data_IF_589651144780
#
_entry.id   IF_589651144780
#
_cell.length_a   1.000
_cell.length_b   1.000
_cell.length_c   1.000
_cell.angle_alpha   90.00
_cell.angle_beta   90.00
_cell.angle_gamma   90.00
#
_symmetry.space_group_name_H-M   'P 1'
#
loop_
_entity.id
_entity.type
_entity.pdbx_description
1 polymer ?
#
# COMPACT_ATOMS: atom_id res chain seq x y z
N UNK A 1 -11.02 26.36 10.71
CA UNK A 1 -10.10 25.38 11.73
C UNK A 1 -8.66 24.71 11.02
N UNK A 2 -7.61 24.72 11.39
CA UNK A 2 -6.80 24.06 11.03
C UNK A 2 -6.70 22.69 11.47
N UNK A 3 -6.20 21.91 10.01
CA UNK A 3 -6.28 20.40 9.74
C UNK A 3 -4.59 20.19 10.29
N UNK A 4 -4.33 19.44 11.19
CA UNK A 4 -2.97 18.64 11.84
C UNK A 4 -2.23 18.17 11.27
N UNK A 5 -3.01 16.98 10.53
CA UNK A 5 -2.22 15.83 9.87
C UNK A 5 -3.84 14.92 9.31
N UNK A 6 -3.38 14.58 7.82
CA UNK A 6 -4.04 13.47 7.36
C UNK A 6 -3.33 12.26 7.44
N UNK A 7 -4.10 11.16 7.69
CA UNK A 7 -3.81 10.08 7.87
C UNK A 7 -4.59 9.23 6.66
N UNK A 8 -4.10 8.26 5.67
CA UNK A 8 -4.63 7.14 5.58
C UNK A 8 -5.28 6.00 6.27
N UNK A 9 -6.04 5.60 6.96
CA UNK A 9 -6.53 4.53 7.91
C UNK A 9 -7.10 3.39 7.01
N UNK A 10 -6.45 2.40 7.11
CA UNK A 10 -6.59 0.71 6.90
C UNK A 10 -6.97 -0.15 8.04
N UNK A 11 -7.66 -1.36 7.39
CA UNK A 11 -7.75 -2.30 8.59
C UNK A 11 -7.00 -3.57 8.50
N UNK A 12 -6.42 -4.64 9.27
CA UNK A 12 -5.84 -5.16 8.90
C UNK A 12 -6.50 -6.59 10.16
N UNK A 13 -6.14 -7.65 10.06
CA UNK A 13 -6.74 -8.67 10.55
C UNK A 13 -5.38 -9.15 11.78
N UNK A 14 -4.48 -8.49 11.08
CA UNK A 14 -2.97 -9.04 11.50
C UNK A 14 -2.10 -7.99 11.62
N UNK A 15 -1.70 -7.26 12.58
CA UNK A 15 -1.15 -6.35 13.01
C UNK A 15 0.44 -6.20 12.47
N UNK A 16 0.85 -7.37 12.98
CA UNK A 16 2.24 -7.40 12.24
C UNK A 16 2.59 -7.45 11.20
N UNK A 17 1.45 -8.64 10.74
CA UNK A 17 1.68 -8.93 8.71
C UNK A 17 1.47 -7.54 8.73
N UNK A 18 0.95 -6.78 8.81
CA UNK A 18 0.25 -5.42 7.78
C UNK A 18 1.70 -4.84 8.06
N UNK A 19 1.69 -4.23 9.24
CA UNK A 19 3.18 -3.23 8.99
C UNK A 19 4.19 -3.92 8.42
N UNK A 20 4.63 -4.59 8.97
CA UNK A 20 5.57 -5.74 7.63
C UNK A 20 5.26 -5.39 6.22
N UNK A 21 4.45 -5.40 6.03
CA UNK A 21 4.35 -5.20 4.62
C UNK A 21 3.91 -3.50 3.98
N UNK A 22 3.10 -3.14 4.75
CA UNK A 22 3.64 -1.50 4.43
C UNK A 22 4.57 -0.83 4.88
N UNK A 23 5.95 -0.84 5.91
CA UNK A 23 7.46 -0.60 5.73
C UNK A 23 7.65 -1.42 5.11
N UNK A 24 8.23 -2.37 4.88
CA UNK A 24 9.17 -3.05 4.44
C UNK A 24 9.43 -3.14 2.73
N UNK A 25 8.11 -3.09 2.24
CA UNK A 25 7.84 -3.11 0.80
C UNK A 25 8.02 -1.80 0.04
N UNK A 26 7.76 -0.86 1.16
CA UNK A 26 7.52 0.65 -0.38
C UNK A 26 8.96 1.68 0.56
N UNK A 27 9.46 1.16 1.43
CA UNK A 27 10.40 1.88 1.83
C UNK A 27 9.87 2.59 3.43
N UNK A 28 9.17 2.24 3.83
CA UNK A 28 8.42 3.39 5.16
C UNK A 28 9.26 3.37 5.99
N UNK A 29 8.62 4.02 7.14
CA UNK A 29 9.42 4.30 8.39
C UNK A 29 7.93 4.08 9.29
N UNK A 30 8.66 3.32 10.18
CA UNK A 30 7.23 3.12 11.14
C UNK A 30 7.42 4.18 12.33
N UNK A 31 6.11 5.06 12.61
CA UNK A 31 6.25 6.06 13.38
C UNK A 31 5.80 5.42 14.61
N UNK A 32 4.96 4.92 15.02
CA UNK A 32 4.25 4.29 16.31
C UNK A 32 3.72 2.88 15.77
N UNK A 33 4.09 1.78 17.06
CA UNK A 33 3.06 0.85 17.05
C UNK A 33 2.43 0.33 18.31
N UNK A 34 0.95 -0.14 17.78
CA UNK A 34 0.75 -0.93 19.55
C UNK A 34 -0.74 -1.91 18.88
N UNK A 35 -1.06 -2.41 19.91
CA UNK A 35 -1.85 -3.41 19.31
C UNK A 35 -3.22 -3.57 19.09
N UNK A 36 -3.44 -1.79 19.05
CA UNK A 36 -4.68 -1.18 18.05
C UNK A 36 -4.37 -0.20 17.13
N UNK A 37 -3.40 0.11 16.57
CA UNK A 37 -2.84 1.16 15.94
C UNK A 37 -1.34 1.18 15.59
N UNK A 38 -1.10 1.06 14.05
CA UNK A 38 0.07 1.65 13.80
C UNK A 38 0.20 2.43 12.82
N UNK A 39 1.41 3.34 12.63
CA UNK A 39 1.31 4.36 12.18
C UNK A 39 2.66 4.24 11.40
N UNK A 40 3.02 4.06 9.44
CA UNK A 40 3.79 4.18 8.90
C UNK A 40 3.71 5.28 7.99
N UNK A 41 4.78 5.93 7.80
CA UNK A 41 4.81 7.23 6.63
C UNK A 41 5.51 6.70 5.86
N UNK A 42 5.09 6.76 4.41
CA UNK A 42 5.75 6.52 2.91
C UNK A 42 5.69 8.00 2.22
N UNK A 43 6.54 7.95 1.80
CA UNK A 43 7.34 8.92 0.80
C UNK A 43 6.44 10.19 1.73
N UNK A 44 6.43 10.54 3.08
CA UNK A 44 5.75 11.89 3.77
C UNK A 44 4.17 11.59 3.68
N UNK A 45 3.50 10.54 3.55
CA UNK A 45 2.13 10.32 3.63
C UNK A 45 1.86 9.15 4.83
N UNK A 46 1.09 9.37 5.73
CA UNK A 46 1.42 8.59 6.42
C UNK A 46 -0.11 7.07 6.64
N UNK A 47 0.37 6.13 6.45
CA UNK A 47 -0.45 4.94 6.78
C UNK A 47 -1.00 4.74 8.23
N UNK A 48 -2.26 4.92 8.50
CA UNK A 48 -2.77 4.01 9.69
C UNK A 48 -3.10 2.91 9.44
N UNK A 49 -2.54 1.89 10.50
CA UNK A 49 -2.96 0.56 10.46
C UNK A 49 -3.83 0.04 11.71
N UNK A 50 -5.54 0.24 11.61
CA UNK A 50 -6.24 -0.37 12.81
C UNK A 50 -6.60 -1.66 13.01
N UNK A 51 -6.07 -2.19 13.96
CA UNK A 51 -6.22 -3.50 14.18
C UNK A 51 -8.08 -3.46 13.87
N UNK A 52 -8.58 -5.30 14.27
CA UNK A 52 -10.24 -5.19 13.82
C UNK A 52 -10.71 -5.42 12.86
N UNK A 53 -9.73 -5.61 11.93
CA UNK A 53 -9.96 -5.58 10.31
C UNK A 53 -10.18 -7.71 9.92
N UNK A 54 -11.27 -8.12 9.10
CA UNK A 54 -11.48 -9.23 8.91
C UNK A 54 -11.01 -10.18 7.94
N UNK A 55 -9.95 -9.08 6.92
CA UNK A 55 -9.09 -9.67 6.18
C UNK A 55 -9.92 -9.37 4.89
N UNK A 56 -11.49 -8.58 4.39
CA UNK A 56 -12.20 -9.23 3.38
C UNK A 56 -11.42 -7.67 2.26
N UNK A 57 -12.12 -8.34 1.27
CA UNK A 57 -11.56 -7.02 -0.01
C UNK A 57 -11.95 -5.53 0.28
N UNK A 58 -11.09 -4.69 0.10
CA UNK A 58 -11.43 -3.46 0.90
C UNK A 58 -10.82 -2.58 -0.69
N UNK A 59 -11.41 -1.64 -0.91
CA UNK A 59 -11.08 -0.30 -2.06
C UNK A 59 -10.81 0.57 -0.95
N UNK A 60 -9.24 1.16 -0.88
CA UNK A 60 -8.70 2.15 -0.13
C UNK A 60 -8.41 3.58 -0.75
N UNK A 61 -8.22 3.33 -2.21
CA UNK A 61 -8.11 4.63 -3.04
C UNK A 61 -6.64 4.77 -2.82
N UNK A 62 -6.07 4.14 -2.07
CA UNK A 62 -4.28 4.47 -2.00
C UNK A 62 -3.78 4.24 -3.86
N UNK A 63 -3.48 5.19 -3.87
CA UNK A 63 -2.00 4.85 -5.03
C UNK A 63 -0.69 5.36 -5.16
N UNK A 64 0.36 5.00 -5.21
CA UNK A 64 1.88 4.65 -4.67
C UNK A 64 2.25 4.99 -6.38
N UNK A 65 3.03 5.84 -6.25
CA UNK A 65 3.75 6.18 -7.27
C UNK A 65 5.00 5.94 -7.84
N UNK A 66 5.56 4.99 -8.26
CA UNK A 66 6.48 4.64 -8.49
C UNK A 66 7.37 4.72 -9.97
N UNK A 67 8.84 4.68 -9.85
CA UNK A 67 9.09 4.56 -11.08
C UNK A 67 9.23 3.70 -12.12
N UNK A 68 8.56 2.47 -11.54
CA UNK A 68 8.74 0.67 -12.36
C UNK A 68 8.20 0.19 -11.72
N UNK A 69 6.82 0.41 -12.07
CA UNK A 69 5.39 -0.64 -11.74
C UNK A 69 5.69 -2.36 -11.57
N UNK A 70 6.29 -2.56 -12.95
CA UNK A 70 6.72 -3.95 -12.87
C UNK A 70 7.50 -4.48 -11.22
N UNK A 71 8.71 -3.43 -11.13
CA UNK A 71 9.49 -4.08 -9.74
C UNK A 71 8.44 -3.88 -8.59
N UNK A 72 7.83 -2.72 -9.17
CA UNK A 72 6.49 -2.68 -7.76
C UNK A 72 5.89 -3.83 -7.35
N UNK A 73 5.40 -4.37 -8.41
CA UNK A 73 4.46 -5.80 -8.45
C UNK A 73 4.83 -6.67 -8.11
N UNK A 74 6.28 -7.08 -8.43
CA UNK A 74 7.28 -8.28 -7.87
C UNK A 74 7.44 -7.96 -6.31
N UNK A 75 7.94 -6.58 -6.15
CA UNK A 75 7.93 -6.65 -4.28
C UNK A 75 6.80 -6.88 -3.57
N UNK A 76 5.55 -6.45 -4.43
CA UNK A 76 4.18 -6.71 -3.55
C UNK A 76 3.71 -7.95 -3.65
N UNK A 77 3.82 -9.22 -4.33
CA UNK A 77 3.99 -10.28 -4.22
C UNK A 77 5.10 -11.34 -3.12
N UNK A 78 5.89 -10.38 -3.70
CA UNK A 78 7.40 -10.91 -2.65
C UNK A 78 7.42 -10.92 -1.34
N UNK A 79 6.45 -10.02 -0.84
CA UNK A 79 5.71 -9.44 0.59
C UNK A 79 4.55 -10.35 0.86
N UNK A 80 3.65 -10.97 0.48
CA UNK A 80 2.97 -11.73 0.57
C UNK A 80 1.56 -10.83 0.03
N UNK A 81 1.53 -10.79 -0.68
CA UNK A 81 0.36 -9.55 -1.17
C UNK A 81 0.13 -9.86 -2.65
N UNK A 82 -0.89 -10.04 -3.18
CA UNK A 82 -1.30 -10.58 -4.73
C UNK A 82 -1.64 -9.37 -5.94
N UNK A 83 -1.68 -9.84 -7.02
CA UNK A 83 -2.36 -8.67 -8.07
C UNK A 83 -3.34 -8.74 -8.30
N UNK A 84 -4.34 -8.03 -8.78
CA UNK A 84 -5.75 -8.22 -9.72
C UNK A 84 -5.33 -7.59 -11.09
N UNK A 85 -4.40 -7.46 -10.84
CA UNK A 85 -4.37 -6.79 -12.51
C UNK A 85 -2.60 -6.17 -12.10
N UNK A 86 -2.50 -7.02 -13.32
CA UNK A 86 -0.83 -7.15 -14.10
C UNK A 86 -0.31 -5.70 -14.89
N UNK A 87 0.38 -5.16 -14.37
CA UNK A 87 1.54 -4.57 -14.93
C UNK A 87 1.28 -4.51 -16.47
N UNK A 88 0.62 -4.04 -17.37
CA UNK A 88 0.69 -4.75 -18.82
C UNK A 88 1.39 -3.04 -19.64
N UNK A 89 2.49 -2.84 -20.57
CA UNK A 89 2.29 -1.69 -21.42
C UNK A 89 1.59 -0.98 -21.86
N UNK A 90 1.58 0.33 -22.55
CA UNK A 90 0.35 0.76 -23.34
C UNK A 90 1.19 1.56 -24.51
N UNK A 91 0.57 2.00 -25.34
CA UNK A 91 1.23 2.53 -26.49
C UNK A 91 2.61 2.27 -26.77
N UNK A 92 3.40 1.27 -26.51
CA UNK A 92 4.98 1.72 -26.51
C UNK A 92 5.68 2.11 -25.40
N UNK A 93 5.05 2.37 -24.26
CA UNK A 93 5.59 2.86 -23.17
C UNK A 93 5.46 1.73 -21.87
N UNK A 94 6.47 2.05 -20.90
CA UNK A 94 6.21 1.08 -19.86
C UNK A 94 4.63 1.33 -19.21
N UNK A 95 4.78 0.54 -18.38
CA UNK A 95 3.41 0.01 -17.46
C UNK A 95 2.94 1.46 -16.84
N UNK A 96 1.59 1.77 -16.71
CA UNK A 96 1.69 2.54 -15.68
C UNK A 96 0.61 2.28 -14.33
N UNK A 97 0.29 1.25 -14.55
CA UNK A 97 -0.73 0.52 -13.70
C UNK A 97 -0.70 -1.23 -13.15
N UNK A 98 -0.58 -1.27 -12.05
CA UNK A 98 -0.83 -2.57 -10.79
C UNK A 98 -2.32 -2.53 -10.17
N UNK A 99 -3.11 -3.24 -10.17
CA UNK A 99 -3.62 -3.58 -8.87
C UNK A 99 -3.51 -4.03 -8.24
N UNK A 100 -3.21 -3.94 -6.65
CA UNK A 100 -2.54 -4.68 -5.72
C UNK A 100 -3.58 -5.36 -5.18
N UNK A 101 -3.19 -5.87 -3.89
CA UNK A 101 -4.28 -6.23 -2.86
C UNK A 101 -2.60 -6.56 -1.47
N UNK A 102 -3.04 -6.08 -0.38
CA UNK A 102 -2.11 -6.49 0.75
C UNK A 102 -2.08 -7.44 1.07
N UNK A 103 -1.63 -8.25 2.63
CA UNK A 103 -1.81 -8.94 3.27
C UNK A 103 -3.25 -8.88 3.88
N UNK A 104 -4.15 -8.10 4.33
CA UNK A 104 -5.21 -7.98 4.92
C UNK A 104 -6.31 -7.82 4.27
N UNK A 105 -6.68 -8.00 2.95
CA UNK A 105 -7.51 -7.48 1.83
C UNK A 105 -7.52 -6.06 1.34
N UNK A 106 -6.51 -5.30 1.83
CA UNK A 106 -6.97 -4.16 1.45
C UNK A 106 -6.51 -3.80 -0.16
N UNK A 107 -7.13 -3.40 -0.77
CA UNK A 107 -6.76 -2.93 -2.43
C UNK A 107 -6.33 -1.60 -2.60
N UNK A 108 -5.33 -1.73 -3.20
CA UNK A 108 -4.57 -0.34 -3.75
C UNK A 108 -3.89 -0.97 -5.09
N UNK A 109 -3.23 1.00 -5.56
CA UNK A 109 -2.79 0.65 -6.66
C UNK A 109 -1.23 1.48 -6.76
N UNK A 110 -0.84 0.64 -7.68
CA UNK A 110 0.96 1.23 -8.59
C UNK A 110 0.62 1.80 -9.28
N UNK A 111 0.99 3.13 -9.60
CA UNK A 111 0.73 3.85 -10.13
C UNK A 111 2.61 4.50 -10.94
N UNK A 112 2.52 4.71 -12.12
CA UNK A 112 3.71 5.53 -12.76
C UNK A 112 2.92 7.17 -13.32
N UNK A 113 4.37 7.76 -12.85
CA UNK A 113 3.85 9.44 -13.69
C UNK A 113 3.52 9.04 -15.32
N UNK A 114 2.63 9.61 -15.85
CA UNK A 114 2.38 9.76 -16.82
C UNK A 114 3.17 11.14 -17.72
N UNK A 115 3.67 11.35 -18.96
CA UNK A 115 4.32 12.45 -19.14
C UNK A 115 5.71 12.06 -20.33
#
# INVERSE_FOLDING_TARGET
MNVERVKYVIWAADMDRAVRFWRDTFDGRLLKQNSVIAEVEIAGAVIGIHSGGEGKRTWTGISLQLADVIAGGLAVKAAGGTLTKEPEPENGEPPHLAMCVDTDGNEFMLTRKRG
#
